data_IF_272984423250
#
_entry.id   IF_272984423250
#
_cell.length_a   1.000
_cell.length_b   1.000
_cell.length_c   1.000
_cell.angle_alpha   90.00
_cell.angle_beta   90.00
_cell.angle_gamma   90.00
#
_symmetry.space_group_name_H-M   'P 1'
#
loop_
_entity.id
_entity.type
_entity.pdbx_description
1 polymer ?
#
# COMPACT_ATOMS: atom_id res chain seq x y z
N UNK A 1 43.83 -11.90 -27.83
CA UNK A 1 42.74 -11.30 -26.92
C UNK A 1 42.81 -9.67 -27.78
N UNK A 2 41.21 -9.53 -27.63
CA UNK A 2 41.12 -8.17 -28.70
C UNK A 2 41.26 -7.08 -27.88
N UNK A 3 41.99 -5.59 -28.64
CA UNK A 3 42.66 -4.27 -28.25
C UNK A 3 41.78 -4.09 -27.40
N UNK A 4 40.38 -4.37 -27.49
CA UNK A 4 39.09 -3.54 -26.77
C UNK A 4 39.79 -4.51 -25.04
N UNK A 5 40.00 -5.67 -24.55
CA UNK A 5 40.20 -6.39 -23.18
C UNK A 5 41.62 -5.84 -22.82
N UNK A 6 42.67 -5.18 -23.89
CA UNK A 6 43.73 -4.66 -23.45
C UNK A 6 43.86 -3.24 -22.77
N UNK A 7 43.21 -2.77 -23.53
CA UNK A 7 42.68 -1.17 -23.06
C UNK A 7 42.03 -1.77 -21.79
N UNK A 8 41.05 -1.73 -21.47
CA UNK A 8 40.38 -2.23 -20.16
C UNK A 8 41.30 -2.81 -18.81
N UNK A 9 42.08 -3.59 -19.54
CA UNK A 9 43.00 -4.27 -18.03
C UNK A 9 44.01 -3.24 -18.00
N UNK A 10 44.73 -2.50 -19.12
CA UNK A 10 45.44 -1.53 -18.61
C UNK A 10 45.06 -0.29 -18.20
N UNK A 11 44.04 -0.20 -18.04
CA UNK A 11 43.48 1.32 -17.32
C UNK A 11 42.81 0.72 -15.94
N UNK A 12 42.14 -0.58 -15.74
CA UNK A 12 42.06 -0.93 -14.37
C UNK A 12 43.49 -1.29 -13.53
N UNK A 13 44.50 -1.20 -14.21
CA UNK A 13 45.84 -1.39 -13.55
C UNK A 13 46.26 -0.05 -13.34
N UNK A 14 46.17 1.09 -14.45
CA UNK A 14 46.46 2.35 -14.06
C UNK A 14 45.83 3.05 -12.78
N UNK A 15 44.23 2.92 -12.87
CA UNK A 15 43.71 3.21 -11.33
C UNK A 15 43.92 3.07 -9.95
N UNK A 16 44.61 1.38 -10.30
CA UNK A 16 45.14 0.56 -9.07
C UNK A 16 46.27 1.19 -8.45
N UNK A 17 47.03 2.04 -9.51
CA UNK A 17 48.46 2.72 -8.80
C UNK A 17 48.00 3.56 -8.97
N UNK A 18 47.27 4.07 -9.20
CA UNK A 18 46.77 5.79 -9.07
C UNK A 18 46.02 5.88 -7.39
N UNK A 19 45.33 5.05 -7.23
CA UNK A 19 44.76 4.85 -5.93
C UNK A 19 45.89 4.34 -4.53
N UNK A 20 47.43 3.81 -4.97
CA UNK A 20 48.46 3.50 -4.19
C UNK A 20 49.18 4.63 -3.89
N UNK A 21 49.00 5.46 -4.79
CA UNK A 21 49.66 6.84 -4.67
C UNK A 21 49.10 7.98 -3.79
N UNK A 22 47.88 7.86 -4.31
CA UNK A 22 47.44 8.75 -2.81
C UNK A 22 47.51 8.71 -1.57
N UNK A 23 47.30 6.80 -1.23
CA UNK A 23 47.81 6.24 0.11
C UNK A 23 49.29 6.75 0.49
N UNK A 24 50.10 6.95 -0.45
CA UNK A 24 51.53 6.99 -0.23
C UNK A 24 52.05 8.69 0.51
N UNK A 25 51.23 9.54 -0.21
CA UNK A 25 51.32 11.03 0.13
C UNK A 25 50.56 11.93 1.22
N UNK A 26 49.81 10.85 1.81
CA UNK A 26 49.29 10.42 2.93
C UNK A 26 48.09 11.69 3.17
N UNK A 27 47.26 11.81 1.78
CA UNK A 27 46.28 12.00 1.45
C UNK A 27 44.95 11.65 2.42
N UNK A 28 44.61 11.82 3.67
CA UNK A 28 43.66 12.05 4.36
C UNK A 28 42.10 12.00 3.75
N UNK A 29 41.63 11.25 3.45
CA UNK A 29 40.34 11.67 3.32
C UNK A 29 39.56 12.19 4.21
N UNK A 30 38.94 13.82 3.99
CA UNK A 30 38.57 14.28 5.15
C UNK A 30 37.24 13.74 5.93
N UNK A 31 37.85 12.47 6.94
CA UNK A 31 36.90 12.03 7.82
C UNK A 31 35.89 13.30 8.48
N UNK A 32 34.84 13.07 8.11
CA UNK A 32 33.56 14.38 8.83
C UNK A 32 33.45 13.78 10.04
N UNK A 33 34.34 14.35 10.91
CA UNK A 33 34.07 14.11 12.80
C UNK A 33 32.77 14.27 12.96
N UNK A 34 32.01 13.54 12.93
CA UNK A 34 30.90 13.32 13.66
C UNK A 34 31.21 14.03 15.19
N UNK A 35 30.68 15.12 15.67
CA UNK A 35 31.31 15.43 17.51
C UNK A 35 30.72 14.10 17.87
N UNK A 36 31.62 13.51 18.14
CA UNK A 36 31.30 12.43 19.44
C UNK A 36 30.27 13.12 20.88
N UNK A 37 29.08 13.21 21.06
CA UNK A 37 28.83 13.33 22.39
C UNK A 37 29.24 13.24 23.49
N UNK A 38 30.14 13.77 24.31
CA UNK A 38 31.01 13.03 25.41
C UNK A 38 29.58 13.15 25.95
N UNK A 39 29.59 11.42 27.08
CA UNK A 39 28.55 11.30 27.74
C UNK A 39 29.61 11.68 29.18
N UNK A 40 29.09 13.04 29.54
CA UNK A 40 29.32 13.04 31.31
C UNK A 40 28.37 12.78 32.07
N UNK A 41 28.42 11.76 32.69
CA UNK A 41 27.52 11.23 33.58
C UNK A 41 27.64 12.31 34.91
N UNK A 42 27.11 13.42 35.40
CA UNK A 42 26.91 14.04 36.27
C UNK A 42 25.28 13.80 37.30
N UNK A 43 25.25 13.12 37.84
CA UNK A 43 23.79 13.21 39.22
C UNK A 43 23.50 14.77 39.30
N UNK A 44 22.46 15.43 39.00
CA UNK A 44 22.22 16.02 40.23
C UNK A 44 20.48 16.50 40.16
N UNK A 45 19.87 17.04 40.94
CA UNK A 45 18.30 17.42 40.77
C UNK A 45 17.84 18.83 40.38
N UNK A 46 16.70 18.37 39.61
CA UNK A 46 15.82 19.35 39.55
C UNK A 46 15.79 21.00 38.64
N UNK A 47 14.93 21.11 37.81
CA UNK A 47 13.68 21.96 37.34
C UNK A 47 13.43 22.42 35.66
N UNK A 48 12.26 22.08 35.57
CA UNK A 48 12.20 22.03 34.36
C UNK A 48 11.78 23.48 33.41
N UNK A 49 13.01 23.37 32.50
CA UNK A 49 12.20 24.67 31.52
C UNK A 49 11.16 24.42 30.75
N UNK A 50 10.23 25.69 30.83
CA UNK A 50 8.39 25.98 29.99
C UNK A 50 9.26 26.27 28.86
N UNK A 51 9.30 25.61 27.54
CA UNK A 51 8.97 25.88 26.58
C UNK A 51 7.53 25.73 25.58
N UNK A 52 7.42 26.92 24.78
CA UNK A 52 6.33 26.95 24.43
C UNK A 52 5.62 26.84 23.40
N UNK A 53 4.57 26.44 23.16
CA UNK A 53 3.21 26.09 21.50
C UNK A 53 3.81 24.40 21.15
N UNK A 54 3.58 23.76 22.47
CA UNK A 54 2.91 22.82 21.77
C UNK A 54 0.99 22.47 21.97
N UNK A 55 0.46 23.13 20.98
CA UNK A 55 -1.19 23.23 21.39
C UNK A 55 -1.58 22.02 21.16
N UNK A 56 -1.53 21.51 22.32
CA UNK A 56 -2.48 20.02 22.66
C UNK A 56 -4.01 20.51 21.74
N UNK A 57 -3.30 19.57 20.70
CA UNK A 57 -4.53 19.24 19.62
C UNK A 57 -5.68 17.92 20.61
N UNK A 58 -6.98 18.86 21.00
CA UNK A 58 -7.79 17.49 21.97
C UNK A 58 -7.40 16.63 21.05
N UNK A 59 -8.03 15.61 21.84
CA UNK A 59 -7.88 13.89 20.91
C UNK A 59 -9.80 14.26 20.35
N UNK A 60 -9.93 14.75 19.37
CA UNK A 60 -11.28 14.26 18.54
C UNK A 60 -10.62 12.69 18.39
N UNK A 61 -11.83 11.54 18.93
CA UNK A 61 -11.26 10.74 19.28
C UNK A 61 -11.29 9.30 17.53
N UNK A 62 -10.30 8.82 17.89
CA UNK A 62 -9.83 7.91 16.47
C UNK A 62 -11.13 7.40 16.32
N UNK A 63 -12.68 7.11 17.17
CA UNK A 63 -13.68 6.56 17.11
C UNK A 63 -14.50 7.76 15.72
N UNK A 64 -14.31 9.13 15.57
CA UNK A 64 -14.88 9.79 14.72
C UNK A 64 -14.40 9.67 13.23
N UNK A 65 -13.36 9.07 13.32
CA UNK A 65 -12.99 8.64 11.89
C UNK A 65 -13.37 7.37 10.79
N UNK A 66 -13.99 6.51 11.66
CA UNK A 66 -14.47 5.12 11.26
C UNK A 66 -15.38 5.00 10.82
N UNK A 67 -15.35 4.06 9.89
CA UNK A 67 -17.00 3.68 9.21
C UNK A 67 -17.34 2.27 10.05
N UNK A 68 -17.55 1.99 11.00
CA UNK A 68 -17.70 0.62 11.55
C UNK A 68 -17.40 -0.51 10.96
N UNK A 69 -18.64 -1.00 10.80
CA UNK A 69 -17.50 -3.17 10.55
C UNK A 69 -19.36 -2.98 9.69
N UNK A 70 -20.23 -2.47 9.54
CA UNK A 70 -21.23 -2.68 8.59
C UNK A 70 -22.05 -1.75 7.73
N UNK A 71 -22.64 -2.17 6.25
CA UNK A 71 -23.26 -1.06 5.79
C UNK A 71 -24.07 0.01 6.08
N UNK A 72 -25.18 -0.44 6.99
CA UNK A 72 -26.03 0.41 7.36
C UNK A 72 -25.12 1.47 8.45
N UNK A 73 -24.50 0.80 9.20
CA UNK A 73 -23.62 1.75 10.21
C UNK A 73 -22.86 2.85 9.23
N UNK A 74 -21.76 2.33 8.40
CA UNK A 74 -21.51 2.88 7.30
C UNK A 74 -22.10 4.61 6.86
N UNK A 75 -23.35 4.00 6.09
CA UNK A 75 -24.16 4.74 5.76
C UNK A 75 -25.05 5.42 6.54
N UNK A 76 -24.63 5.23 7.90
CA UNK A 76 -25.70 6.45 8.48
C UNK A 76 -24.44 7.05 9.63
N UNK A 77 -23.26 6.86 9.11
CA UNK A 77 -22.33 7.84 9.30
C UNK A 77 -21.83 8.76 8.36
N UNK A 78 -22.40 8.42 7.10
CA UNK A 78 -22.45 9.14 5.86
C UNK A 78 -21.13 8.92 5.08
N UNK A 79 -20.38 7.34 5.32
CA UNK A 79 -19.81 7.13 4.86
C UNK A 79 -20.18 7.09 3.35
N UNK A 80 -18.75 7.18 2.57
CA UNK A 80 -19.08 6.97 1.20
C UNK A 80 -18.15 5.80 0.39
N UNK A 81 -18.96 4.61 -0.35
CA UNK A 81 -18.02 3.43 -0.61
C UNK A 81 -17.10 3.65 -1.72
N UNK A 82 -16.14 3.52 -1.87
CA UNK A 82 -15.24 3.55 -2.71
C UNK A 82 -15.34 2.11 -3.42
N UNK A 83 -15.77 2.28 -4.44
CA UNK A 83 -15.96 0.70 -5.85
C UNK A 83 -14.05 0.42 -5.93
N UNK A 84 -13.32 0.97 -6.27
CA UNK A 84 -12.15 0.89 -6.37
C UNK A 84 -11.04 0.27 -5.22
N UNK A 85 -10.82 0.80 -4.38
CA UNK A 85 -10.65 0.50 -2.68
C UNK A 85 -11.66 -0.73 -2.33
N UNK A 86 -13.29 -0.97 -2.87
CA UNK A 86 -14.04 -1.77 -2.29
C UNK A 86 -14.12 -1.10 -0.44
N UNK A 87 -14.10 -0.27 -0.54
CA UNK A 87 -14.11 0.30 1.62
C UNK A 87 -15.03 1.24 1.59
N UNK A 88 -15.77 1.05 2.51
CA UNK A 88 -16.42 2.57 3.00
C UNK A 88 -15.21 3.44 3.74
N UNK A 89 -15.22 4.79 3.62
CA UNK A 89 -14.19 5.50 4.04
C UNK A 89 -15.25 6.89 4.13
N UNK A 90 -14.50 7.68 5.13
CA UNK A 90 -15.10 9.24 5.33
C UNK A 90 -14.79 10.21 4.36
N UNK A 91 -16.02 10.74 3.69
CA UNK A 91 -15.94 11.61 2.69
C UNK A 91 -14.55 12.84 2.77
N UNK A 92 -13.54 13.14 3.80
CA UNK A 92 -13.04 13.66 4.12
C UNK A 92 -11.27 12.97 3.54
N UNK A 93 -11.53 11.48 3.51
CA UNK A 93 -10.37 10.83 2.50
C UNK A 93 -10.91 10.12 1.43
N UNK A 94 -12.25 10.07 1.14
CA UNK A 94 -12.53 9.90 -0.33
C UNK A 94 -12.01 10.94 -1.45
N UNK A 95 -11.15 10.42 -2.37
CA UNK A 95 -11.00 11.46 -3.65
C UNK A 95 -11.40 10.47 -4.82
N UNK A 96 -12.44 11.75 -5.33
CA UNK A 96 -13.62 10.67 -5.96
C UNK A 96 -12.54 11.24 -7.54
N UNK A 97 -12.09 12.17 -7.76
CA UNK A 97 -11.45 12.13 -9.29
C UNK A 97 -10.57 11.44 -9.46
N UNK A 98 -9.83 11.01 -8.39
CA UNK A 98 -8.85 10.06 -8.49
C UNK A 98 -9.54 8.46 -8.46
N UNK A 99 -10.63 8.21 -8.29
CA UNK A 99 -11.49 7.30 -7.98
C UNK A 99 -11.66 7.11 -9.56
N UNK A 100 -12.63 7.77 -9.94
CA UNK A 100 -13.39 8.42 -11.26
C UNK A 100 -12.98 7.92 -12.99
N UNK A 101 -11.31 8.44 -12.49
CA UNK A 101 -10.75 8.33 -13.39
C UNK A 101 -10.01 6.70 -14.08
N UNK A 102 -10.03 5.98 -13.08
CA UNK A 102 -9.73 4.80 -13.71
C UNK A 102 -10.81 4.12 -13.98
N UNK A 103 -12.11 4.50 -12.76
CA UNK A 103 -13.47 4.28 -13.45
C UNK A 103 -13.54 3.92 -14.89
N UNK A 104 -13.74 5.14 -15.25
CA UNK A 104 -13.43 5.35 -16.91
C UNK A 104 -13.16 4.81 -17.92
N UNK A 105 -11.73 3.90 -17.64
CA UNK A 105 -11.29 3.75 -18.70
C UNK A 105 -11.41 2.40 -19.43
N UNK A 106 -12.56 1.41 -18.61
CA UNK A 106 -13.30 0.42 -18.96
C UNK A 106 -14.91 -0.07 -18.57
N UNK A 107 -15.60 -0.88 -19.09
CA UNK A 107 -16.56 -1.11 -18.60
C UNK A 107 -16.25 -2.28 -17.39
N UNK A 108 -16.02 -1.85 -16.04
CA UNK A 108 -15.61 -2.50 -14.57
C UNK A 108 -16.65 -3.68 -14.91
N UNK A 109 -16.23 -5.11 -14.24
CA UNK A 109 -17.43 -6.21 -14.38
C UNK A 109 -17.03 -6.90 -12.54
N UNK A 110 -18.21 -6.77 -11.67
CA UNK A 110 -18.22 -7.75 -10.87
C UNK A 110 -19.27 -8.91 -10.92
N UNK A 111 -18.98 -10.02 -10.49
CA UNK A 111 -19.36 -11.13 -10.43
C UNK A 111 -19.82 -11.69 -9.18
N UNK A 112 -20.48 -13.06 -8.37
CA UNK A 112 -20.91 -13.17 -7.10
C UNK A 112 -20.42 -14.48 -7.21
N UNK A 113 -19.49 -14.90 -8.62
CA UNK A 113 -19.13 -16.50 -8.91
C UNK A 113 -17.64 -16.32 -9.52
N UNK A 114 -16.88 -17.09 -9.50
CA UNK A 114 -15.18 -16.94 -9.91
C UNK A 114 -15.31 -17.43 -11.26
N UNK A 115 -16.37 -18.10 -11.67
CA UNK A 115 -16.22 -17.98 -13.05
C UNK A 115 -16.37 -16.47 -14.59
N UNK A 116 -17.23 -15.47 -13.64
CA UNK A 116 -17.22 -14.64 -14.26
C UNK A 116 -18.31 -14.56 -14.84
N UNK A 117 -19.22 -15.84 -14.39
CA UNK A 117 -20.71 -15.50 -15.08
C UNK A 117 -21.63 -15.05 -14.84
N UNK A 118 -21.80 -14.79 -13.44
CA UNK A 118 -22.99 -14.11 -12.57
C UNK A 118 -22.93 -12.70 -12.45
N UNK A 119 -22.79 -11.76 -13.27
CA UNK A 119 -22.46 -10.29 -13.21
C UNK A 119 -23.78 -9.40 -12.39
N UNK A 120 -22.75 -8.45 -11.55
CA UNK A 120 -23.63 -7.89 -10.68
C UNK A 120 -23.40 -6.20 -11.39
N UNK A 121 -24.30 -5.41 -11.27
CA UNK A 121 -24.11 -3.56 -11.65
C UNK A 121 -23.61 -3.64 -10.80
N UNK A 122 -23.01 -1.97 -11.28
CA UNK A 122 -22.33 -1.58 -10.75
C UNK A 122 -23.24 -1.01 -9.34
N UNK A 123 -24.30 -0.58 -9.74
CA UNK A 123 -25.16 -0.20 -8.51
C UNK A 123 -25.27 -1.21 -7.26
N UNK A 124 -25.34 -2.29 -7.96
CA UNK A 124 -25.95 -3.25 -7.07
C UNK A 124 -24.47 -3.62 -6.04
N UNK A 125 -23.44 -3.34 -6.79
CA UNK A 125 -21.69 -3.36 -5.66
C UNK A 125 -22.12 -2.23 -5.19
N UNK A 126 -22.22 -0.87 -5.62
CA UNK A 126 -22.21 0.17 -4.66
C UNK A 126 -23.15 0.34 -3.61
N UNK A 127 -24.29 -0.41 -3.56
CA UNK A 127 -25.14 -0.63 -2.46
C UNK A 127 -24.60 -1.24 -0.87
N UNK A 128 -23.15 -1.82 -1.52
CA UNK A 128 -22.45 -2.08 -0.51
C UNK A 128 -22.59 -3.49 0.32
N UNK A 129 -23.90 -4.08 0.44
CA UNK A 129 -24.36 -5.22 1.29
C UNK A 129 -23.75 -6.45 0.44
N UNK A 130 -22.05 -6.58 0.84
CA UNK A 130 -21.46 -7.78 0.03
C UNK A 130 -20.59 -7.99 1.41
N UNK A 131 -19.90 -9.11 1.53
CA UNK A 131 -18.67 -9.45 2.07
C UNK A 131 -17.38 -9.15 1.25
N UNK A 132 -17.42 -9.53 0.05
CA UNK A 132 -16.77 -9.56 -1.48
C UNK A 132 -17.30 -10.19 -2.60
N UNK A 133 -16.89 -9.81 -3.97
CA UNK A 133 -17.35 -10.07 -4.73
C UNK A 133 -15.91 -10.85 -5.58
N UNK A 134 -16.59 -11.09 -6.84
CA UNK A 134 -14.85 -11.24 -7.55
C UNK A 134 -15.16 -10.63 -8.99
N UNK A 135 -13.69 -10.59 -9.16
CA UNK A 135 -13.26 -8.98 -10.19
C UNK A 135 -12.29 -9.65 -11.23
N UNK A 136 -12.17 -9.47 -12.48
CA UNK A 136 -11.01 -9.97 -13.20
C UNK A 136 -9.54 -9.20 -13.02
N UNK A 137 -8.53 -9.54 -13.68
CA UNK A 137 -7.39 -9.52 -12.92
C UNK A 137 -7.01 -7.95 -13.29
N UNK A 138 -7.36 -7.45 -15.08
CA UNK A 138 -7.40 -5.87 -15.22
C UNK A 138 -8.45 -5.42 -14.05
N UNK A 139 -8.61 -5.54 -13.48
CA UNK A 139 -9.15 -4.70 -12.16
C UNK A 139 -8.37 -4.49 -10.93
N UNK A 140 -8.18 -5.69 -10.67
CA UNK A 140 -7.00 -5.96 -9.43
C UNK A 140 -5.76 -5.67 -9.41
N UNK A 141 -4.96 -4.97 -10.97
CA UNK A 141 -3.83 -4.60 -11.27
C UNK A 141 -4.35 -3.05 -10.98
N UNK A 142 -5.45 -2.49 -11.59
CA UNK A 142 -6.22 -1.31 -11.85
C UNK A 142 -5.99 -0.67 -9.87
N UNK A 143 -6.55 -1.42 -9.23
CA UNK A 143 -6.69 -1.54 -7.78
C UNK A 143 -5.28 -1.24 -6.88
N UNK A 144 -4.45 -1.86 -7.34
CA UNK A 144 -2.76 -1.97 -6.81
C UNK A 144 -2.54 -0.84 -7.21
N UNK A 145 -2.45 -0.16 -8.77
CA UNK A 145 -2.16 0.98 -9.32
C UNK A 145 -2.36 2.12 -8.54
N UNK A 146 -3.72 2.37 -8.57
CA UNK A 146 -4.87 3.48 -7.83
C UNK A 146 -4.46 3.58 -6.38
N UNK A 147 -4.06 2.52 -5.45
CA UNK A 147 -3.82 2.56 -4.38
C UNK A 147 -2.44 2.94 -3.84
N UNK A 148 -1.51 2.98 -5.27
CA UNK A 148 -0.43 3.66 -5.02
C UNK A 148 -0.32 5.13 -5.29
N UNK A 149 -0.88 5.41 -6.39
CA UNK A 149 -1.65 7.09 -6.35
C UNK A 149 -2.46 7.53 -5.48
N UNK A 150 -3.15 6.87 -4.71
CA UNK A 150 -3.31 7.46 -3.32
C UNK A 150 -2.44 7.97 -2.46
N UNK A 151 -1.58 6.88 -2.15
CA UNK A 151 -0.35 7.23 -1.80
C UNK A 151 0.54 8.27 -1.84
N UNK A 152 0.87 8.19 -3.22
CA UNK A 152 1.84 9.17 -3.75
C UNK A 152 0.84 10.40 -3.63
N UNK A 153 -0.09 11.02 -3.83
CA UNK A 153 -0.83 12.34 -3.40
C UNK A 153 -0.91 12.47 -2.06
N UNK A 154 -1.58 12.03 -0.98
CA UNK A 154 -1.19 11.74 0.04
C UNK A 154 0.78 12.94 0.62
N UNK A 155 1.71 11.84 0.03
CA UNK A 155 2.96 12.17 0.13
C UNK A 155 3.22 13.86 -0.76
N UNK A 156 2.53 13.78 -1.59
CA UNK A 156 2.90 15.03 -2.14
C UNK A 156 2.23 16.07 -1.57
N UNK A 157 0.72 15.80 -1.28
CA UNK A 157 0.47 17.04 -0.53
C UNK A 157 0.89 17.26 0.57
N UNK A 158 1.52 16.60 1.45
CA UNK A 158 2.23 16.63 2.77
C UNK A 158 1.58 16.43 4.19
N UNK A 159 0.15 15.96 3.30
CA UNK A 159 -0.83 15.15 4.25
C UNK A 159 -1.31 13.87 4.30
N UNK A 160 -0.63 13.38 4.94
CA UNK A 160 -0.60 11.75 5.72
C UNK A 160 -1.99 11.64 6.09
N UNK A 161 -2.90 12.84 6.79
CA UNK A 161 -3.52 12.47 7.13
C UNK A 161 -5.23 12.17 6.46
N UNK A 162 -5.07 12.20 5.13
CA UNK A 162 -6.12 11.27 4.11
C UNK A 162 -5.75 10.23 3.67
N UNK A 163 -4.28 9.38 4.00
CA UNK A 163 -4.37 7.73 3.67
C UNK A 163 -5.10 7.24 4.69
N UNK A 164 -5.71 6.24 4.07
CA UNK A 164 -6.80 5.41 4.98
C UNK A 164 -5.54 4.14 5.72
N UNK A 165 -6.20 4.15 6.17
CA UNK A 165 -4.82 2.28 7.42
C UNK A 165 -4.97 0.98 6.02
N UNK A 166 -5.64 0.78 5.18
CA UNK A 166 -5.72 -0.07 3.88
C UNK A 166 -4.01 0.34 3.34
N UNK A 167 -4.62 1.63 2.54
CA UNK A 167 -3.23 1.34 1.42
C UNK A 167 -2.11 2.36 1.94
N UNK A 168 -2.12 2.14 3.37
CA UNK A 168 -1.07 2.47 4.24
C UNK A 168 0.12 1.13 5.08
N UNK A 169 -0.70 0.07 4.91
CA UNK A 169 -0.07 -1.02 5.29
C UNK A 169 0.71 -1.48 4.61
N UNK A 170 2.01 -2.30 5.02
CA UNK A 170 3.11 -2.37 4.49
C UNK A 170 2.67 -3.72 3.24
N UNK A 171 2.13 -4.72 4.13
CA UNK A 171 2.04 -5.80 3.44
C UNK A 171 1.14 -5.88 2.16
N UNK A 172 0.41 -5.07 2.18
CA UNK A 172 -0.27 -4.30 1.34
C UNK A 172 0.15 -3.80 0.20
N UNK A 173 0.65 -2.71 0.49
CA UNK A 173 1.79 -2.57 -0.45
C UNK A 173 2.61 -3.59 -1.15
N UNK A 174 3.02 -4.07 -0.60
CA UNK A 174 4.22 -5.10 -1.37
C UNK A 174 3.43 -5.81 -1.71
N UNK A 175 2.30 -6.86 -1.36
CA UNK A 175 1.28 -7.47 -2.86
C UNK A 175 1.19 -6.47 -3.93
N UNK A 176 0.53 -5.57 -3.36
CA UNK A 176 0.38 -4.67 -4.88
C UNK A 176 1.75 -4.10 -5.68
N UNK A 177 2.33 -4.16 -5.00
CA UNK A 177 4.06 -3.72 -6.07
C UNK A 177 4.36 -5.24 -7.01
N UNK A 178 3.97 -6.70 -6.12
CA UNK A 178 4.06 -8.10 -6.33
C UNK A 178 3.13 -8.13 -7.82
N UNK A 179 1.92 -7.73 -7.58
CA UNK A 179 1.24 -7.67 -8.81
C UNK A 179 1.10 -6.83 -9.50
N UNK A 180 1.78 -5.66 -9.63
CA UNK A 180 2.44 -4.93 -10.52
C UNK A 180 3.35 -5.63 -11.56
N UNK A 181 4.49 -5.95 -10.94
CA UNK A 181 5.30 -6.61 -11.56
C UNK A 181 5.22 -7.75 -12.56
N UNK A 182 3.74 -8.54 -11.83
CA UNK A 182 4.10 -9.97 -12.22
C UNK A 182 2.61 -10.03 -13.24
N UNK A 183 2.27 -8.68 -13.52
CA UNK A 183 1.10 -8.71 -15.00
C UNK A 183 1.51 -9.24 -16.41
N UNK A 184 1.08 -10.18 -16.61
CA UNK A 184 1.42 -10.89 -18.14
C UNK A 184 0.43 -10.10 -18.97
N UNK A 185 -0.77 -9.28 -18.55
CA UNK A 185 -1.55 -8.78 -19.34
C UNK A 185 -2.19 -9.83 -20.08
N UNK A 186 -2.53 -11.23 -19.31
CA UNK A 186 -3.46 -11.95 -19.36
C UNK A 186 -4.84 -11.44 -18.78
N UNK A 187 -6.27 -12.29 -19.72
CA UNK A 187 -7.45 -11.88 -19.59
C UNK A 187 -8.20 -12.72 -17.73
N UNK A 188 -7.54 -12.87 -17.11
CA UNK A 188 -8.48 -13.97 -16.11
C UNK A 188 -9.24 -13.21 -14.97
N UNK A 189 -10.30 -13.90 -13.88
CA UNK A 189 -11.36 -13.88 -13.74
C UNK A 189 -11.29 -14.89 -12.24
N UNK A 190 -11.93 -14.17 -11.40
CA UNK A 190 -11.94 -14.94 -10.33
C UNK A 190 -11.49 -14.35 -8.84
N UNK A 191 -10.85 -13.55 -8.89
CA UNK A 191 -9.95 -12.69 -8.48
C UNK A 191 -10.97 -12.20 -6.82
N UNK A 192 -10.68 -12.85 -5.77
CA UNK A 192 -12.06 -12.33 -4.48
C UNK A 192 -11.01 -10.36 -4.47
N UNK A 193 -12.21 -9.84 -4.36
CA UNK A 193 -11.99 -8.41 -4.10
C UNK A 193 -13.32 -8.24 -2.74
N UNK A 194 -12.50 -8.19 -1.67
CA UNK A 194 -13.44 -7.69 -0.24
C UNK A 194 -13.80 -6.51 0.48
N UNK A 195 -15.02 -6.23 1.20
CA UNK A 195 -15.63 -4.72 1.15
C UNK A 195 -14.76 -4.51 2.44
N UNK A 196 -14.03 -3.81 2.79
CA UNK A 196 -13.52 -2.81 4.31
C UNK A 196 -14.22 -1.79 4.42
N UNK A 197 -14.13 -1.70 6.12
CA UNK A 197 -14.33 -0.17 6.56
C UNK A 197 -13.16 0.62 7.07
N UNK A 198 -13.02 1.58 6.45
CA UNK A 198 -11.53 2.07 7.03
C UNK A 198 -11.64 3.10 8.12
N UNK A 199 -10.54 3.60 8.71
CA UNK A 199 -10.52 5.18 9.11
C UNK A 199 -9.25 5.58 8.51
N UNK A 200 -9.88 7.10 8.56
CA UNK A 200 -9.35 7.80 7.81
C UNK A 200 -8.19 8.11 8.59
N UNK A 201 -7.06 8.64 8.05
CA UNK A 201 -5.24 8.66 9.26
C UNK A 201 -4.59 7.22 9.42
N UNK A 202 -3.34 6.61 8.66
CA UNK A 202 -2.76 5.67 9.16
C UNK A 202 -2.99 6.09 10.79
N UNK A 203 -3.31 5.01 11.39
CA UNK A 203 -2.96 5.00 12.53
C UNK A 203 -1.64 4.70 12.79
N UNK A 204 -1.24 3.30 13.83
CA UNK A 204 -0.33 3.31 13.78
C UNK A 204 0.04 2.70 12.19
N UNK A 205 1.24 3.33 11.68
CA UNK A 205 1.70 2.21 10.50
C UNK A 205 2.07 0.91 10.33
N UNK A 206 0.94 0.14 10.45
CA UNK A 206 0.68 -1.52 10.38
C UNK A 206 0.19 -2.25 9.71
N UNK A 207 1.18 -3.94 10.18
CA UNK A 207 0.38 -4.97 9.39
C UNK A 207 -0.74 -4.99 9.15
N UNK A 208 -1.21 -4.97 8.03
CA UNK A 208 -3.23 -5.56 7.49
C UNK A 208 -3.36 -6.27 8.56
N UNK A 209 -4.67 -6.39 9.06
CA UNK A 209 -4.87 -7.49 10.15
C UNK A 209 -4.90 -8.70 8.56
N UNK A 210 -4.62 -9.81 8.84
CA UNK A 210 -4.18 -10.63 8.02
C UNK A 210 -5.11 -10.58 7.11
N UNK A 211 -5.83 -9.74 5.85
CA UNK A 211 -7.06 -10.15 4.90
C UNK A 211 -6.06 -11.32 4.17
N UNK A 212 -4.81 -11.51 4.01
CA UNK A 212 -4.20 -12.61 3.34
C UNK A 212 -4.42 -13.96 4.79
N UNK A 213 -5.01 -13.96 5.69
CA UNK A 213 -5.42 -14.56 6.65
C UNK A 213 -6.93 -14.49 7.03
N UNK A 214 -8.23 -14.88 5.96
CA UNK A 214 -9.22 -15.60 6.70
C UNK A 214 -9.00 -16.13 7.61
N UNK A 215 -9.42 -15.66 9.03
CA UNK A 215 -9.11 -15.80 10.56
C UNK A 215 -10.08 -16.98 10.35
N UNK A 216 -9.46 -18.26 10.91
CA UNK A 216 -9.99 -19.82 11.45
C UNK A 216 -10.95 -18.88 12.28
N UNK A 217 -11.64 -19.28 12.34
CA UNK A 217 -13.27 -19.13 12.90
C UNK A 217 -14.65 -19.32 12.94
N UNK A 218 -15.21 -18.26 11.72
CA UNK A 218 -17.22 -18.44 11.68
C UNK A 218 -17.39 -18.55 10.23
N UNK A 219 -16.39 -18.61 8.87
CA UNK A 219 -17.15 -19.00 7.82
C UNK A 219 -15.71 -19.99 7.37
N UNK A 220 -15.82 -21.50 7.60
CA UNK A 220 -14.90 -22.26 6.61
C UNK A 220 -15.08 -21.98 5.60
N UNK A 221 -13.86 -21.26 4.49
CA UNK A 221 -13.49 -21.77 3.56
C UNK A 221 -12.45 -22.84 3.29
N UNK A 222 -12.43 -23.90 2.87
CA UNK A 222 -11.20 -25.22 3.22
C UNK A 222 -9.85 -25.09 2.45
N UNK A 223 -8.94 -24.13 3.31
CA UNK A 223 -7.83 -23.92 2.74
C UNK A 223 -6.98 -24.26 2.68
N UNK A 224 -6.85 -25.91 3.25
CA UNK A 224 -5.93 -26.87 3.45
C UNK A 224 -6.01 -28.04 1.71
N UNK A 225 -6.53 -27.27 1.02
CA UNK A 225 -6.26 -27.57 -0.43
C UNK A 225 -5.36 -26.37 -1.28
N UNK A 226 -4.80 -25.49 -1.19
CA UNK A 226 -4.25 -24.36 -1.62
C UNK A 226 -2.98 -24.63 -1.84
N UNK A 227 -3.01 -25.36 -2.94
CA UNK A 227 -1.90 -25.83 -3.81
C UNK A 227 -2.42 -24.97 -4.98
N UNK A 228 -2.76 -23.82 -4.49
CA UNK A 228 -4.14 -22.62 -5.10
C UNK A 228 -3.77 -21.48 -4.43
N UNK A 229 -2.65 -20.81 -4.63
CA UNK A 229 -2.60 -19.35 -5.20
C UNK A 229 -3.00 -19.19 -6.76
N UNK A 230 -3.69 -19.78 -7.17
CA UNK A 230 -4.35 -19.67 -8.61
C UNK A 230 -5.01 -19.54 -9.37
N UNK A 231 -5.84 -18.76 -8.41
CA UNK A 231 -7.06 -18.03 -8.46
C UNK A 231 -6.73 -17.28 -9.52
N UNK A 232 -5.79 -16.45 -9.68
CA UNK A 232 -5.07 -15.74 -10.99
C UNK A 232 -5.20 -16.32 -12.05
N UNK A 233 -5.42 -17.54 -12.43
CA UNK A 233 -5.31 -18.27 -13.37
C UNK A 233 -6.52 -18.56 -14.19
N UNK A 234 -7.86 -18.77 -13.48
CA UNK A 234 -8.71 -19.20 -14.19
C UNK A 234 -9.22 -17.95 -15.60
N UNK A 235 -8.54 -18.96 -16.77
CA UNK A 235 -9.18 -18.33 -17.90
C UNK A 235 -10.51 -17.87 -18.51
N UNK A 236 -10.81 -17.02 -18.59
CA UNK A 236 -12.31 -17.14 -19.01
C UNK A 236 -12.57 -17.88 -20.31
N UNK A 237 -13.40 -18.10 -19.39
CA UNK A 237 -14.57 -19.33 -20.51
C UNK A 237 -14.94 -18.50 -21.99
N UNK A 238 -14.62 -18.87 -23.01
CA UNK A 238 -15.34 -18.37 -24.32
C UNK A 238 -16.57 -18.61 -24.09
N UNK A 239 -17.90 -18.11 -24.51
CA UNK A 239 -19.30 -18.30 -24.64
C UNK A 239 -19.13 -18.94 -26.07
#
# INVERSE_FOLDING_TARGET
MSRRKVALILLVVAISFLGGLFALLGYRVPVFACPSLLSSSSSSSSSSPTSPFFSKSTPHGITELQCRTSPAEAQALGCVLDPLALSWVRPACYNKELTEEPLAVRNWTWTTDPWGKRHLSKSEVLDGDWEYVYVDHWYHVTHCAFLWRRMERAFHAGNLSVLDSYTAAYDHIEHCGDRLVANTGEEVVGVPAIFKYLSCRPGSLGQEPPAYWIYEGEVQYNTKKQEGLYADHMKREEE
#
